data_IF_452445038331
#
_entry.id   IF_452445038331
#
_cell.length_a   1.000
_cell.length_b   1.000
_cell.length_c   1.000
_cell.angle_alpha   90.00
_cell.angle_beta   90.00
_cell.angle_gamma   90.00
#
_symmetry.space_group_name_H-M   'P 1'
#
loop_
_entity.id
_entity.type
_entity.pdbx_description
1 polymer ?
#
# COMPACT_ATOMS: atom_id res chain seq x y z
N UNK A 1 -1.02 12.92 -1.47
CA UNK A 1 0.73 12.19 -1.72
C UNK A 1 1.06 11.26 -0.78
N UNK A 2 1.92 10.27 -1.07
CA UNK A 2 2.54 9.38 -0.17
C UNK A 2 3.62 9.17 -0.08
N UNK A 3 3.87 8.25 0.48
CA UNK A 3 5.20 8.01 0.94
C UNK A 3 5.35 6.43 1.58
N UNK A 4 6.77 6.17 1.20
CA UNK A 4 6.83 4.70 1.58
C UNK A 4 8.23 4.14 2.51
N UNK A 5 8.07 3.39 3.33
CA UNK A 5 9.45 2.85 3.82
C UNK A 5 9.54 1.23 3.50
N UNK A 6 10.54 0.88 3.14
CA UNK A 6 11.17 -0.82 3.94
C UNK A 6 11.46 -0.76 5.42
N UNK A 7 11.03 -1.10 6.20
CA UNK A 7 11.12 -1.13 7.98
C UNK A 7 12.12 -2.54 7.71
N UNK A 8 12.88 -2.61 9.25
CA UNK A 8 13.72 -3.56 8.95
C UNK A 8 13.13 -4.68 9.60
N UNK A 9 12.98 -6.11 9.03
CA UNK A 9 11.66 -7.04 9.16
C UNK A 9 11.44 -7.11 7.91
N UNK A 10 10.24 -7.65 8.03
CA UNK A 10 9.32 -8.35 7.16
C UNK A 10 8.20 -7.17 6.56
N UNK A 11 8.46 -5.85 6.88
CA UNK A 11 7.10 -4.89 6.66
C UNK A 11 7.52 -4.12 5.94
N UNK A 12 6.79 -3.60 4.77
CA UNK A 12 7.05 -2.42 4.19
C UNK A 12 5.47 -1.37 4.72
N UNK A 13 5.61 -0.20 5.15
CA UNK A 13 5.17 0.52 5.56
C UNK A 13 4.26 1.84 4.60
N UNK A 14 3.15 2.02 3.91
CA UNK A 14 2.96 3.42 2.71
C UNK A 14 2.36 3.76 3.82
N UNK A 15 2.55 5.21 3.71
CA UNK A 15 1.80 6.55 4.21
C UNK A 15 1.09 7.41 3.66
N UNK A 16 -0.32 7.30 2.82
CA UNK A 16 -1.16 8.12 2.28
C UNK A 16 -1.08 9.66 3.13
N UNK A 17 -0.88 10.59 2.78
CA UNK A 17 -1.11 11.87 3.68
C UNK A 17 -2.34 12.38 3.25
N UNK A 18 -3.81 12.59 3.82
CA UNK A 18 -4.38 13.40 3.97
C UNK A 18 -5.08 13.62 4.70
N UNK A 19 -5.49 14.98 4.70
CA UNK A 19 -5.60 16.18 6.22
C UNK A 19 -7.02 15.64 6.29
N UNK A 20 -7.86 15.36 7.48
CA UNK A 20 -9.20 15.29 8.08
C UNK A 20 -9.27 14.18 7.49
N UNK A 21 -8.34 13.00 7.00
CA UNK A 21 -9.39 11.51 6.98
C UNK A 21 -9.77 10.86 8.06
N UNK A 22 -9.13 10.79 8.47
CA UNK A 22 -9.28 10.20 10.46
C UNK A 22 -10.75 10.43 10.36
N UNK A 23 -11.69 11.73 10.17
CA UNK A 23 -13.00 11.80 10.28
C UNK A 23 -14.02 11.26 9.46
N UNK A 24 -13.46 10.58 8.64
CA UNK A 24 -14.38 9.65 7.86
C UNK A 24 -15.30 9.01 8.19
N UNK A 25 -16.28 8.11 8.00
CA UNK A 25 -16.91 6.73 8.54
C UNK A 25 -15.63 5.73 8.23
N UNK A 26 -15.93 4.69 9.19
CA UNK A 26 -14.47 3.42 8.78
C UNK A 26 -15.13 3.21 7.15
N UNK A 27 -16.41 2.74 6.99
CA UNK A 27 -16.73 2.10 5.31
C UNK A 27 -16.25 3.30 4.82
N UNK A 28 -16.29 3.82 4.58
CA UNK A 28 -15.47 5.02 3.45
C UNK A 28 -14.40 4.70 2.82
N UNK A 29 -13.39 3.62 3.95
CA UNK A 29 -12.19 3.63 3.95
C UNK A 29 -12.12 1.99 3.35
N UNK A 30 -11.01 1.62 2.35
CA UNK A 30 -11.26 0.45 2.31
C UNK A 30 -10.21 -0.23 1.61
N UNK A 31 -9.68 -1.41 1.53
CA UNK A 31 -8.10 -1.80 1.31
C UNK A 31 -8.18 -3.64 0.97
N UNK A 32 -7.66 -3.64 -0.25
CA UNK A 32 -7.83 -4.82 -0.98
C UNK A 32 -6.08 -5.50 -0.62
N UNK A 33 -5.85 -6.44 -0.30
CA UNK A 33 -4.65 -7.11 -0.59
C UNK A 33 -4.45 -8.33 -1.52
N UNK A 34 -3.02 -8.63 -2.49
CA UNK A 34 -3.61 -9.52 -3.21
C UNK A 34 -1.75 -10.19 -3.48
N UNK A 35 -1.30 -10.90 -3.75
CA UNK A 35 0.20 -11.56 -3.37
C UNK A 35 1.11 -10.73 -4.14
N UNK A 36 0.63 -9.90 -5.50
CA UNK A 36 1.86 -8.87 -5.82
C UNK A 36 0.99 -7.44 -6.09
N UNK A 37 -0.14 -7.13 -5.29
CA UNK A 37 -0.94 -5.92 -5.68
C UNK A 37 -1.95 -5.81 -4.25
N UNK A 38 -2.05 -4.03 -4.19
CA UNK A 38 -2.84 -3.54 -3.43
C UNK A 38 -3.48 -2.48 -3.85
N UNK A 39 -5.29 -2.39 -3.25
CA UNK A 39 -5.72 -1.03 -3.62
C UNK A 39 -5.89 -0.43 -2.35
N UNK A 40 -5.89 0.67 -2.29
CA UNK A 40 -7.48 1.66 -1.39
C UNK A 40 -8.00 2.56 -1.99
N UNK A 41 -9.46 2.22 -1.77
CA UNK A 41 -10.51 3.32 -1.87
C UNK A 41 -10.82 4.06 -0.61
N UNK A 42 -10.88 5.42 -1.13
CA UNK A 42 -11.24 6.18 -0.19
C UNK A 42 -12.94 6.93 -0.93
N UNK A 43 -13.90 6.70 -0.40
CA UNK A 43 -15.08 7.33 -0.63
C UNK A 43 -15.36 8.88 0.01
N UNK A 44 -16.11 9.78 -0.43
CA UNK A 44 -16.48 10.78 -0.14
C UNK A 44 -15.62 11.81 0.79
N UNK A 45 -13.93 11.65 0.39
CA UNK A 45 -13.25 12.77 0.99
C UNK A 45 -13.23 13.38 0.65
N UNK A 46 -13.80 14.91 0.93
CA UNK A 46 -14.14 15.99 0.59
C UNK A 46 -15.32 16.13 -0.66
N UNK A 47 -15.82 14.99 -0.84
CA UNK A 47 -17.09 14.66 -2.02
C UNK A 47 -16.30 14.28 -3.12
N UNK A 48 -15.35 13.54 -3.22
CA UNK A 48 -14.49 13.00 -4.25
C UNK A 48 -14.36 11.65 -3.73
N UNK A 49 -14.25 10.58 -4.57
CA UNK A 49 -13.97 9.27 -4.51
C UNK A 49 -12.02 9.42 -5.24
N UNK A 50 -11.18 9.12 -4.14
CA UNK A 50 -9.77 8.39 -4.12
C UNK A 50 -9.50 7.18 -4.21
N UNK A 51 -8.91 6.89 -5.09
CA UNK A 51 -8.04 5.41 -5.64
C UNK A 51 -6.35 5.43 -5.15
N UNK A 52 -6.01 4.72 -4.98
CA UNK A 52 -4.67 4.74 -4.59
C UNK A 52 -3.90 3.02 -4.67
N UNK A 53 -3.57 2.45 -5.65
CA UNK A 53 -3.63 1.19 -6.39
C UNK A 53 -1.83 0.83 -6.91
N UNK A 54 -1.49 -0.17 -6.28
CA UNK A 54 -0.31 -0.83 -6.94
C UNK A 54 -0.86 -2.10 -7.73
N UNK A 55 -0.62 -2.53 -9.05
CA UNK A 55 -0.81 -3.45 -9.68
C UNK A 55 0.56 -4.62 -9.56
N UNK A 56 1.55 -4.00 -9.82
CA UNK A 56 2.88 -5.51 -9.09
C UNK A 56 3.83 -4.34 -7.98
N UNK A 57 3.33 -5.11 -6.81
CA UNK A 57 4.70 -4.87 -5.78
C UNK A 57 5.72 -5.39 -6.25
N UNK A 58 7.68 -4.28 -5.34
CA UNK A 58 8.73 -4.70 -5.70
C UNK A 58 8.82 -6.19 -5.69
N UNK A 59 8.21 -6.83 -4.45
CA UNK A 59 7.97 -8.82 -4.10
C UNK A 59 6.61 -8.94 -3.56
N UNK A 60 6.73 -10.79 -3.14
CA UNK A 60 5.81 -10.62 -2.79
C UNK A 60 5.13 -10.59 -1.54
N UNK A 61 3.60 -10.69 -1.31
CA UNK A 61 3.29 -10.20 0.16
C UNK A 61 2.35 -11.28 0.32
N UNK A 62 2.03 -11.40 1.60
CA UNK A 62 1.24 -12.26 2.62
C UNK A 62 -0.01 -11.60 2.74
N UNK A 63 -0.73 -11.59 1.87
CA UNK A 63 -2.41 -10.69 1.87
C UNK A 63 -3.52 -10.47 3.03
N UNK A 64 -2.91 -11.77 3.99
CA UNK A 64 -3.97 -11.56 5.17
C UNK A 64 -3.43 -11.34 6.66
N UNK A 65 -1.84 -10.89 6.03
CA UNK A 65 -1.43 -10.23 7.49
C UNK A 65 -1.68 -8.51 6.92
N UNK A 66 -1.73 -8.28 5.28
CA UNK A 66 -1.75 -6.90 5.49
C UNK A 66 -2.77 -6.05 5.74
N UNK A 67 -2.83 -5.19 5.85
CA UNK A 67 -4.00 -4.38 6.53
C UNK A 67 -3.79 -2.63 6.17
N UNK A 68 -4.48 -2.12 6.36
CA UNK A 68 -4.97 -0.41 6.68
C UNK A 68 -5.07 0.22 7.86
N UNK A 69 -4.75 1.06 8.42
CA UNK A 69 -4.72 2.21 9.72
C UNK A 69 -4.80 3.29 9.76
N UNK A 70 -6.19 3.85 9.87
CA UNK A 70 -6.40 5.40 9.85
C UNK A 70 -6.03 5.92 10.94
N UNK A 71 -5.90 7.19 10.71
CA UNK A 71 -4.91 8.00 11.77
C UNK A 71 -5.59 9.96 11.12
N UNK A 72 -5.27 10.26 12.01
CA UNK A 72 -6.16 12.01 11.54
C UNK A 72 -5.76 12.18 10.41
N UNK A 73 -4.59 12.24 10.15
CA UNK A 73 -4.65 13.05 8.91
C UNK A 73 -3.67 12.40 7.77
N UNK A 74 -3.43 10.86 7.51
CA UNK A 74 -3.62 9.89 7.16
C UNK A 74 -3.97 8.16 6.82
N UNK A 75 -3.19 7.38 6.05
CA UNK A 75 -3.68 5.89 6.08
C UNK A 75 -2.72 5.16 6.48
N UNK A 76 -2.36 4.52 6.66
CA UNK A 76 -0.90 3.49 7.02
C UNK A 76 -1.05 2.19 5.89
N UNK A 77 -0.82 2.06 5.14
CA UNK A 77 -0.73 0.64 4.50
C UNK A 77 0.21 -0.16 5.04
N UNK A 78 0.38 -1.48 5.91
CA UNK A 78 1.31 -2.02 6.24
C UNK A 78 1.43 -3.38 5.31
N UNK A 79 2.02 -3.69 4.86
CA UNK A 79 2.25 -4.70 3.90
C UNK A 79 3.24 -5.65 4.48
N UNK A 80 2.92 -6.91 4.57
CA UNK A 80 3.67 -7.99 4.71
C UNK A 80 4.32 -8.45 3.85
N UNK A 81 5.92 -8.58 3.98
CA UNK A 81 6.62 -9.76 2.94
C UNK A 81 6.22 -11.00 2.84
N UNK A 82 6.19 -11.83 1.66
CA UNK A 82 6.54 -12.85 1.58
C UNK A 82 6.95 -13.18 2.48
N UNK A 83 8.55 -13.05 1.69
CA UNK A 83 9.88 -13.63 2.24
C UNK A 83 10.43 -12.84 3.10
N UNK A 84 10.94 -13.37 4.23
CA UNK A 84 11.64 -13.06 5.12
C UNK A 84 13.16 -12.11 5.11
N UNK A 85 13.32 -11.12 5.64
CA UNK A 85 14.73 -10.34 5.44
C UNK A 85 15.01 -9.80 3.83
N UNK A 86 13.49 -10.07 3.13
CA UNK A 86 14.26 -9.48 1.81
C UNK A 86 13.91 -7.93 1.83
N UNK A 87 14.71 -7.33 0.84
CA UNK A 87 14.52 -6.09 0.88
C UNK A 87 13.90 -5.16 -0.69
N UNK A 88 13.23 -4.03 -0.07
CA UNK A 88 12.27 -3.59 -1.08
C UNK A 88 12.81 -2.19 -1.67
N UNK A 89 13.21 -2.07 -2.51
CA UNK A 89 14.28 -0.70 -2.81
C UNK A 89 13.16 0.46 -3.99
N UNK A 90 11.78 -0.45 -4.14
CA UNK A 90 10.83 0.24 -4.61
C UNK A 90 9.56 -0.28 -4.00
N UNK A 91 8.26 0.12 -4.27
CA UNK A 91 7.08 0.31 -3.54
C UNK A 91 6.63 -1.07 -4.67
N UNK A 92 6.87 -0.11 -6.31
CA UNK A 92 6.47 -0.76 -7.36
C UNK A 92 7.59 -1.59 -8.10
N UNK A 93 7.07 -2.78 -8.85
CA UNK A 93 8.08 -3.52 -9.75
C UNK A 93 8.19 -2.56 -10.63
N UNK A 94 9.67 -2.22 -10.72
CA UNK A 94 10.21 -1.48 -11.62
C UNK A 94 11.20 -2.29 -12.70
N UNK A 95 11.09 -2.00 -13.88
CA UNK A 95 11.80 -2.84 -15.34
C UNK A 95 12.96 -2.40 -14.95
N UNK A 96 13.71 -3.49 -14.85
CA UNK A 96 15.40 -3.31 -15.02
C UNK A 96 15.75 -4.32 -16.11
N UNK A 97 17.16 -3.57 -16.60
CA UNK A 97 17.47 -4.20 -17.94
C UNK A 97 17.99 -5.30 -17.90
N UNK A 98 16.97 -6.41 -18.67
CA UNK A 98 17.20 -7.69 -18.49
C UNK A 98 15.89 -8.49 -17.79
N UNK A 99 14.93 -7.80 -17.39
CA UNK A 99 13.92 -8.58 -16.85
C UNK A 99 12.98 -8.76 -18.07
N UNK A 100 12.51 -10.47 -18.10
CA UNK A 100 11.66 -11.02 -19.06
C UNK A 100 10.24 -10.73 -18.45
N UNK A 101 10.08 -10.51 -17.60
CA UNK A 101 8.67 -10.03 -16.47
C UNK A 101 7.90 -8.96 -17.80
N UNK A 102 7.21 -10.24 -18.70
CA UNK A 102 5.54 -9.28 -19.00
C UNK A 102 5.09 -8.63 -18.83
N UNK A 103 4.59 -7.41 -19.27
CA UNK A 103 3.48 -6.31 -18.54
C UNK A 103 2.44 -6.97 -18.06
#
# INVERSE_FOLDING_TARGET
AYTWEDKEGDTVKVLVLLDGVGKLPPESIRSSFSVRAFELLIDDYNGKKLRFACHKTHGEMKPEECRHMVRANRINLVLKKAKEKDVWFDLFKKRAIGDDDDP
#
